data_IF_663900579502
#
_entry.id   IF_663900579502
#
_cell.length_a   1.000
_cell.length_b   1.000
_cell.length_c   1.000
_cell.angle_alpha   90.00
_cell.angle_beta   90.00
_cell.angle_gamma   90.00
#
_symmetry.space_group_name_H-M   'P 1'
#
loop_
_entity.id
_entity.type
_entity.pdbx_description
1 polymer ?
#
# COMPACT_ATOMS: atom_id res chain seq x y z
N UNK A 1 -10.57 7.76 6.68
CA UNK A 1 -9.93 7.38 7.84
C UNK A 1 -9.32 8.78 8.53
N UNK A 2 -8.54 8.39 9.63
CA UNK A 2 -7.99 9.56 10.15
C UNK A 2 -6.64 9.70 9.87
N UNK A 3 -5.48 11.07 10.78
CA UNK A 3 -4.51 10.70 10.40
C UNK A 3 -3.45 10.20 11.38
N UNK A 4 -4.27 9.83 12.32
CA UNK A 4 -3.35 8.60 13.56
C UNK A 4 -3.63 7.74 12.98
N UNK A 5 -4.54 6.96 12.57
CA UNK A 5 -4.86 5.36 12.10
C UNK A 5 -3.96 5.54 10.79
N UNK A 6 -3.85 6.40 9.90
CA UNK A 6 -3.02 6.37 8.44
C UNK A 6 -1.54 6.05 9.04
N UNK A 7 -1.12 6.89 9.80
CA UNK A 7 0.46 6.72 10.43
C UNK A 7 0.93 5.10 11.46
N UNK A 8 -0.55 4.74 11.98
CA UNK A 8 -0.13 3.37 12.56
C UNK A 8 -0.43 2.14 11.62
N UNK A 9 -1.00 2.57 10.40
CA UNK A 9 -0.90 1.55 9.20
C UNK A 9 0.57 1.90 8.44
N UNK A 10 1.38 3.03 8.64
CA UNK A 10 2.74 2.92 7.79
C UNK A 10 3.62 2.19 8.55
N UNK A 11 3.20 2.13 9.93
CA UNK A 11 4.16 1.79 11.11
C UNK A 11 3.90 0.35 10.92
N UNK A 12 3.05 -0.18 10.94
CA UNK A 12 2.82 -1.43 11.36
C UNK A 12 2.38 -2.57 10.10
N UNK A 13 2.21 -1.90 9.02
CA UNK A 13 2.11 -3.03 7.89
C UNK A 13 2.74 -4.17 7.73
N UNK A 14 2.29 -5.05 7.58
CA UNK A 14 2.69 -6.44 7.24
C UNK A 14 3.00 -7.09 5.81
N UNK A 15 3.92 -8.48 5.39
CA UNK A 15 3.47 -9.05 4.45
C UNK A 15 4.28 -10.06 4.54
N UNK A 16 3.22 -11.21 3.75
CA UNK A 16 4.00 -12.77 4.08
C UNK A 16 5.32 -12.05 2.69
N UNK A 17 6.49 -13.20 2.53
CA UNK A 17 7.05 -13.22 1.33
C UNK A 17 6.68 -13.47 -0.25
N UNK A 18 5.39 -13.96 -0.35
CA UNK A 18 4.79 -14.06 -1.13
C UNK A 18 4.11 -13.29 -1.71
N UNK A 19 3.23 -12.50 -0.61
CA UNK A 19 2.78 -10.94 -0.99
C UNK A 19 3.38 -9.99 -1.06
N UNK A 20 4.74 -9.92 -1.08
CA UNK A 20 5.98 -8.95 -1.09
C UNK A 20 6.23 -9.41 -2.49
N UNK A 21 6.51 -9.83 -3.18
CA UNK A 21 6.90 -10.77 -4.28
C UNK A 21 5.37 -9.90 -5.33
N UNK A 22 4.53 -10.64 -4.79
CA UNK A 22 3.21 -9.74 -5.89
C UNK A 22 2.89 -8.40 -5.85
N UNK A 23 3.00 -7.71 -5.03
CA UNK A 23 3.05 -6.75 -4.77
C UNK A 23 4.34 -5.93 -5.62
N UNK A 24 5.71 -6.30 -5.56
CA UNK A 24 6.68 -6.22 -6.22
C UNK A 24 6.58 -6.07 -7.88
N UNK A 25 5.98 -7.22 -8.12
CA UNK A 25 5.70 -7.73 -9.51
C UNK A 25 4.20 -6.37 -10.04
N UNK A 26 3.23 -6.23 -9.53
CA UNK A 26 2.47 -5.37 -9.55
C UNK A 26 2.54 -4.02 -9.67
N UNK A 27 3.03 -3.54 -8.84
CA UNK A 27 3.65 -2.24 -9.14
C UNK A 27 5.08 -1.96 -10.12
N UNK A 28 5.65 -2.95 -10.70
CA UNK A 28 6.64 -3.13 -11.71
C UNK A 28 8.08 -2.58 -10.81
N UNK A 29 7.96 -3.19 -9.38
CA UNK A 29 8.94 -2.78 -8.70
C UNK A 29 9.98 -4.15 -7.90
N UNK A 30 9.75 -5.12 -8.96
CA UNK A 30 10.59 -6.47 -9.16
C UNK A 30 12.05 -6.16 -8.43
N UNK A 31 13.12 -5.71 -8.95
CA UNK A 31 14.11 -5.57 -8.76
C UNK A 31 14.72 -4.40 -7.40
N UNK A 32 13.63 -4.33 -6.84
CA UNK A 32 13.67 -3.67 -5.14
C UNK A 32 13.95 -4.97 -4.38
N UNK A 33 15.06 -4.62 -2.78
CA UNK A 33 14.87 -5.44 -1.97
C UNK A 33 13.77 -5.63 -1.26
N UNK A 34 13.71 -6.00 -0.31
CA UNK A 34 12.18 -6.32 0.79
C UNK A 34 12.40 -4.84 1.53
N UNK A 35 13.21 -4.37 1.99
CA UNK A 35 13.62 -3.32 2.55
C UNK A 35 13.24 -2.13 1.69
N UNK A 36 13.91 -1.99 0.32
CA UNK A 36 13.63 -0.76 -0.79
C UNK A 36 12.03 -1.04 -0.65
N UNK A 37 11.63 -2.07 -0.80
CA UNK A 37 9.95 -2.51 -0.93
C UNK A 37 9.03 -1.89 -0.10
N UNK A 38 9.26 -2.22 1.20
CA UNK A 38 8.42 -1.93 2.30
C UNK A 38 9.15 0.27 2.44
N UNK A 39 9.69 0.56 2.45
CA UNK A 39 9.75 1.87 2.70
C UNK A 39 9.56 2.61 1.10
N UNK A 40 9.15 2.33 -0.04
CA UNK A 40 8.33 2.52 -1.40
C UNK A 40 6.65 2.42 -0.55
N UNK A 41 5.95 1.30 0.02
CA UNK A 41 4.85 1.16 0.40
C UNK A 41 4.59 2.00 1.64
N UNK A 42 5.76 2.41 2.55
CA UNK A 42 5.28 3.34 3.59
C UNK A 42 5.19 4.77 2.98
N UNK A 43 5.94 5.31 2.33
CA UNK A 43 6.15 6.26 1.36
C UNK A 43 4.76 6.69 0.63
N UNK A 44 3.96 5.59 0.26
CA UNK A 44 2.78 5.34 -0.49
C UNK A 44 1.42 5.90 0.33
N UNK A 45 1.54 4.91 1.65
CA UNK A 45 0.57 5.05 2.64
C UNK A 45 0.83 6.42 3.28
N UNK A 46 1.71 7.25 3.50
CA UNK A 46 1.81 8.71 4.34
C UNK A 46 1.86 9.51 3.06
N UNK A 47 1.74 9.14 1.77
CA UNK A 47 1.69 10.53 1.39
C UNK A 47 0.36 10.56 0.13
N UNK A 48 -0.46 9.38 0.29
CA UNK A 48 -1.99 9.58 0.04
C UNK A 48 -2.57 10.55 0.85
N UNK A 49 -3.40 11.14 0.32
CA UNK A 49 -4.05 12.61 0.69
C UNK A 49 -5.61 11.87 1.76
N UNK A 50 -5.93 11.87 2.92
CA UNK A 50 -6.88 11.42 3.51
C UNK A 50 -8.02 10.86 2.37
N UNK A 51 -8.31 12.14 1.65
CA UNK A 51 -9.56 12.08 0.58
C UNK A 51 -9.63 10.94 -0.25
N UNK A 52 -8.15 10.67 -0.88
CA UNK A 52 -8.10 9.64 -1.43
C UNK A 52 -7.81 8.03 -0.80
N UNK A 53 -8.28 7.62 0.22
CA UNK A 53 -8.24 6.65 1.09
C UNK A 53 -10.01 6.58 1.28
N UNK A 54 -10.25 5.66 0.47
CA UNK A 54 -11.50 4.75 0.50
C UNK A 54 -11.48 3.50 1.59
N UNK A 55 -12.48 3.44 2.38
CA UNK A 55 -13.02 2.76 3.61
C UNK A 55 -13.80 1.62 2.79
N UNK A 56 -13.79 0.62 2.35
CA UNK A 56 -14.43 -0.54 1.73
C UNK A 56 -14.43 -1.99 2.36
N UNK A 57 -15.57 -2.59 4.11
CA UNK A 57 -15.58 -3.37 4.61
C UNK A 57 -14.45 -3.35 5.20
N UNK A 58 -13.52 -4.42 5.50
CA UNK A 58 -12.57 -5.08 6.02
C UNK A 58 -11.25 -4.59 5.26
N UNK A 59 -11.09 -3.38 4.51
CA UNK A 59 -10.11 -3.17 3.70
C UNK A 59 -9.74 -1.26 3.43
N UNK A 60 -8.91 -0.99 3.45
CA UNK A 60 -8.50 0.53 2.98
C UNK A 60 -8.21 0.37 1.62
N UNK A 61 -8.46 1.72 0.94
CA UNK A 61 -7.86 1.56 -0.57
C UNK A 61 -7.28 2.77 -0.65
N UNK A 62 -5.54 2.78 -0.62
CA UNK A 62 -5.01 3.97 -1.06
C UNK A 62 -5.02 4.52 -2.51
N UNK A 63 -5.51 5.26 -3.02
CA UNK A 63 -5.47 5.22 -4.21
C UNK A 63 -4.54 6.88 -4.45
N UNK A 64 -3.03 6.22 -4.42
CA UNK A 64 -2.08 7.06 -4.90
C UNK A 64 -1.94 7.58 -6.06
N UNK A 65 -2.56 8.77 -6.67
CA UNK A 65 -2.52 9.18 -8.24
C UNK A 65 -1.18 9.37 -8.78
N UNK A 66 -0.34 10.14 -7.53
CA UNK A 66 0.97 10.70 -8.19
C UNK A 66 1.91 9.89 -8.50
N UNK A 67 1.65 8.13 -7.68
CA UNK A 67 2.80 7.22 -8.15
C UNK A 67 2.22 6.49 -8.49
N UNK A 68 0.62 6.51 -9.60
CA UNK A 68 0.41 5.52 -10.30
C UNK A 68 0.54 4.13 -9.72
N UNK A 69 -0.52 4.26 -8.28
CA UNK A 69 -0.08 2.87 -6.93
C UNK A 69 -1.59 2.95 -6.40
N UNK A 70 -2.43 1.96 -6.22
CA UNK A 70 -3.20 1.41 -5.28
C UNK A 70 -2.56 0.60 -4.48
N UNK A 71 -2.95 0.70 -3.00
CA UNK A 71 -2.77 -0.11 -2.09
C UNK A 71 -3.66 -0.79 -1.36
N UNK A 72 -4.40 -1.67 -1.43
CA UNK A 72 -5.10 -2.38 -0.51
C UNK A 72 -4.89 -3.10 0.52
N UNK A 73 -5.49 -2.90 1.79
CA UNK A 73 -4.74 -2.62 3.04
C UNK A 73 -5.94 -3.29 4.02
N UNK A 74 -5.33 -4.29 4.39
CA UNK A 74 -6.38 -4.89 5.81
C UNK A 74 -7.23 -4.02 6.78
N UNK A 75 -7.62 -3.75 6.99
CA UNK A 75 -8.10 -2.73 8.18
C UNK A 75 -7.89 -2.95 9.81
N UNK A 76 -7.84 -4.69 9.97
CA UNK A 76 -7.32 -5.15 11.22
C UNK A 76 -6.23 -5.72 11.53
N UNK A 77 -5.62 -6.59 10.39
CA UNK A 77 -4.02 -6.77 10.61
C UNK A 77 -3.44 -6.07 9.95
N UNK A 78 -3.48 -4.85 9.23
CA UNK A 78 -2.95 -3.99 8.23
C UNK A 78 -2.03 -4.38 7.38
N UNK A 79 -2.41 -5.35 6.95
CA UNK A 79 -1.85 -6.52 5.88
C UNK A 79 -1.89 -5.75 4.30
N UNK A 80 -1.24 -5.77 4.09
CA UNK A 80 -1.20 -5.00 2.26
C UNK A 80 -1.22 -6.32 1.58
N UNK A 81 -3.00 -6.32 0.94
CA UNK A 81 -3.09 -7.80 0.64
C UNK A 81 -2.75 -7.29 -0.83
N UNK A 82 -3.14 -6.17 -1.67
CA UNK A 82 -2.65 -6.07 -3.23
C UNK A 82 -1.84 -5.14 -3.36
N UNK A 83 -1.28 -4.27 -4.01
CA UNK A 83 -1.06 -3.27 -5.34
C UNK A 83 -0.97 -2.98 -6.42
N UNK A 84 -1.68 -2.31 -6.83
CA UNK A 84 -1.51 -2.61 -8.18
C UNK A 84 -1.18 -0.84 -9.07
N UNK A 85 -0.97 -0.95 -10.31
CA UNK A 85 -0.44 0.26 -10.66
C UNK A 85 -1.87 0.54 -10.98
N UNK A 86 -2.38 1.95 -11.78
CA UNK A 86 -3.88 2.86 -11.71
C UNK A 86 -3.78 2.91 -13.61
N UNK A 87 -2.67 2.99 -14.35
CA UNK A 87 -2.65 3.05 -15.63
C UNK A 87 -1.19 1.90 -16.43
N UNK A 88 -2.19 0.95 -15.89
CA UNK A 88 -1.93 -0.40 -16.75
C UNK A 88 -2.94 -0.36 -17.84
N UNK A 89 -1.82 0.03 -19.17
CA UNK A 89 -1.84 -0.53 -20.48
C UNK A 89 -2.44 -1.71 -20.92
#
# INVERSE_FOLDING_TARGET
>A
MNETLKKSIAENFRNTPMGLLRIKSNLDVIHFSDTETETYLRNIILSTPLEEIETKGKNYYFNYFKNNAILTVNSNTFTIITAKQINTK
#
